data_IF_590310032241
#
_entry.id   IF_590310032241
#
_cell.length_a   1.000
_cell.length_b   1.000
_cell.length_c   1.000
_cell.angle_alpha   90.00
_cell.angle_beta   90.00
_cell.angle_gamma   90.00
#
_symmetry.space_group_name_H-M   'P 1'
#
loop_
_entity.id
_entity.type
_entity.pdbx_description
1 polymer ?
#
# COMPACT_ATOMS: atom_id res chain seq x y z
N UNK A 1 -15.52 -13.30 -4.18
CA UNK A 1 -15.25 -14.62 -4.87
C UNK A 1 -13.76 -14.66 -4.52
N UNK A 2 -13.15 -15.68 -4.44
CA UNK A 2 -11.38 -16.23 -4.47
C UNK A 2 -10.87 -16.78 -5.62
N UNK A 3 -9.44 -16.54 -6.00
CA UNK A 3 -8.58 -16.86 -6.84
C UNK A 3 -9.43 -18.51 -6.96
N UNK A 4 -9.68 -19.81 -6.72
CA UNK A 4 -9.50 -20.84 -6.16
C UNK A 4 -10.90 -20.88 -7.08
N UNK A 5 -12.45 -20.28 -6.75
CA UNK A 5 -13.00 -19.81 -7.72
C UNK A 5 -13.28 -19.55 -8.90
N UNK A 6 -12.37 -18.55 -9.21
CA UNK A 6 -12.10 -18.16 -10.72
C UNK A 6 -11.65 -19.67 -11.31
N UNK A 7 -10.70 -19.90 -11.11
CA UNK A 7 -9.99 -21.00 -11.51
C UNK A 7 -10.81 -22.18 -11.63
N UNK A 8 -12.06 -22.09 -10.56
CA UNK A 8 -12.82 -23.57 -11.43
C UNK A 8 -13.41 -22.81 -12.20
N UNK A 9 -14.29 -21.71 -12.28
CA UNK A 9 -15.12 -21.13 -13.58
C UNK A 9 -14.65 -21.52 -14.61
N UNK A 10 -13.09 -20.40 -14.66
CA UNK A 10 -12.19 -20.58 -15.99
C UNK A 10 -11.93 -21.88 -16.59
N UNK A 11 -12.08 -23.07 -15.68
CA UNK A 11 -11.12 -24.58 -16.10
C UNK A 11 -10.01 -24.21 -15.96
N UNK A 12 -8.79 -23.72 -15.30
CA UNK A 12 -7.73 -23.44 -14.97
C UNK A 12 -6.60 -23.83 -13.91
N UNK A 13 -6.18 -23.64 -13.32
CA UNK A 13 -5.54 -23.89 -12.13
C UNK A 13 -5.40 -22.76 -11.28
N UNK A 14 -5.45 -22.77 -10.17
CA UNK A 14 -5.19 -21.29 -9.18
C UNK A 14 -3.49 -20.65 -9.65
N UNK A 15 -2.59 -21.70 -10.13
CA UNK A 15 -1.52 -20.96 -10.31
C UNK A 15 -1.37 -20.20 -11.72
N UNK A 16 -2.20 -20.60 -12.43
CA UNK A 16 -2.73 -20.04 -13.81
C UNK A 16 -3.82 -18.77 -13.48
N UNK A 17 -4.24 -18.75 -12.94
CA UNK A 17 -5.22 -17.31 -12.50
C UNK A 17 -4.02 -16.44 -11.54
N UNK A 18 -3.22 -16.71 -10.52
CA UNK A 18 -2.16 -16.13 -10.13
C UNK A 18 -1.30 -15.46 -10.86
N UNK A 19 -0.91 -15.77 -12.14
CA UNK A 19 0.00 -15.56 -13.37
C UNK A 19 -0.24 -14.58 -13.96
N UNK A 20 -2.13 -15.06 -14.29
CA UNK A 20 -2.38 -14.02 -15.42
C UNK A 20 -2.91 -12.47 -14.73
N UNK A 21 -3.01 -12.51 -13.34
CA UNK A 21 -3.23 -11.10 -12.10
C UNK A 21 -1.84 -10.33 -11.73
N UNK A 22 -0.54 -11.11 -12.33
CA UNK A 22 0.49 -10.64 -12.37
C UNK A 22 1.44 -10.53 -13.36
N UNK A 23 0.88 -10.49 -14.57
CA UNK A 23 1.02 -10.24 -16.18
C UNK A 23 2.03 -11.21 -16.22
N UNK A 24 2.36 -12.36 -15.68
CA UNK A 24 3.01 -13.77 -16.08
C UNK A 24 2.58 -14.04 -17.20
N UNK A 25 3.57 -15.22 -17.66
CA UNK A 25 3.78 -15.54 -18.69
C UNK A 25 2.31 -17.04 -18.76
N UNK A 26 1.60 -16.96 -19.63
CA UNK A 26 0.53 -17.69 -19.45
C UNK A 26 0.06 -17.96 -21.09
N UNK A 27 -0.22 -18.93 -21.42
CA UNK A 27 -1.19 -19.29 -23.01
C UNK A 27 -2.66 -18.40 -23.34
N UNK A 28 -2.25 -17.83 -24.50
CA UNK A 28 -3.45 -17.07 -24.92
C UNK A 28 -4.90 -17.59 -24.42
N UNK A 29 -5.03 -18.75 -24.85
CA UNK A 29 -6.44 -19.51 -24.65
C UNK A 29 -6.80 -19.12 -23.02
N UNK A 30 -5.76 -19.84 -21.82
CA UNK A 30 -6.22 -20.19 -20.73
C UNK A 30 -6.26 -18.01 -20.24
N UNK A 31 -5.27 -17.43 -20.79
CA UNK A 31 -5.93 -15.39 -20.82
C UNK A 31 -7.07 -15.41 -20.76
N UNK A 32 -7.93 -15.65 -21.97
CA UNK A 32 -9.20 -15.49 -22.45
C UNK A 32 -10.01 -15.99 -21.58
N UNK A 33 -9.75 -17.25 -21.60
CA UNK A 33 -11.01 -17.87 -20.50
C UNK A 33 -11.11 -17.02 -18.75
N UNK A 34 -9.84 -16.64 -18.25
CA UNK A 34 -9.43 -16.08 -17.38
C UNK A 34 -10.16 -14.87 -16.97
N UNK A 35 -9.94 -13.85 -18.12
CA UNK A 35 -10.37 -12.76 -18.59
C UNK A 35 -11.88 -12.61 -18.68
N UNK A 36 -12.47 -13.35 -19.55
CA UNK A 36 -13.81 -13.90 -19.14
C UNK A 36 -14.80 -14.13 -18.21
N UNK A 37 -13.98 -15.17 -17.74
CA UNK A 37 -14.80 -15.08 -16.11
C UNK A 37 -14.80 -14.19 -15.30
N UNK A 38 -13.55 -13.34 -15.23
CA UNK A 38 -13.36 -12.37 -13.90
C UNK A 38 -14.32 -10.80 -14.51
N UNK A 39 -14.75 -10.73 -16.00
CA UNK A 39 -15.60 -9.55 -16.86
C UNK A 39 -16.93 -9.80 -16.21
N UNK A 40 -17.28 -11.46 -16.12
CA UNK A 40 -18.50 -11.32 -16.19
C UNK A 40 -19.19 -11.81 -14.62
N UNK A 41 -17.79 -11.69 -13.70
CA UNK A 41 -18.18 -12.02 -12.13
C UNK A 41 -17.53 -10.86 -11.49
N UNK A 42 -17.32 -9.87 -12.52
CA UNK A 42 -16.63 -8.37 -12.05
C UNK A 42 -15.46 -8.62 -10.74
N UNK A 43 -14.87 -9.64 -10.58
CA UNK A 43 -13.82 -10.20 -9.88
C UNK A 43 -12.68 -9.18 -9.65
N UNK A 44 -12.59 -8.66 -8.24
CA UNK A 44 -11.52 -8.09 -8.18
C UNK A 44 -9.96 -8.69 -7.32
N UNK A 45 -9.29 -8.58 -7.80
CA UNK A 45 -8.46 -9.32 -6.44
C UNK A 45 -8.46 -8.79 -4.85
N UNK A 46 -8.20 -9.38 -4.16
CA UNK A 46 -7.87 -8.78 -2.73
C UNK A 46 -6.48 -8.34 -2.51
N UNK A 47 -6.40 -6.60 -1.93
CA UNK A 47 -5.04 -6.35 -1.97
C UNK A 47 -4.42 -7.11 -0.60
N UNK A 48 -5.75 -7.45 0.30
CA UNK A 48 -5.43 -7.68 1.61
C UNK A 48 -4.61 -9.40 1.51
N UNK A 49 -5.13 -10.16 0.47
CA UNK A 49 -4.98 -11.46 0.11
C UNK A 49 -3.16 -11.26 -0.75
N UNK A 50 -3.25 -10.17 -1.39
CA UNK A 50 -1.97 -9.65 -2.42
C UNK A 50 -0.77 -9.58 -1.17
N UNK A 51 -1.03 -8.59 -0.09
CA UNK A 51 -0.27 -8.19 0.98
C UNK A 51 0.29 -9.25 1.63
N UNK A 52 -0.58 -10.35 2.01
CA UNK A 52 -0.71 -11.41 2.37
C UNK A 52 0.55 -12.53 2.06
N UNK A 53 0.55 -12.70 0.98
CA UNK A 53 1.37 -13.15 0.08
C UNK A 53 2.23 -12.96 -0.64
N UNK A 54 3.03 -11.34 -0.13
CA UNK A 54 3.93 -10.61 -0.64
C UNK A 54 4.60 -10.10 0.17
N UNK A 55 3.84 -9.91 1.11
CA UNK A 55 4.51 -8.42 2.58
C UNK A 55 4.86 -7.71 2.11
N UNK A 56 4.01 -7.27 0.81
CA UNK A 56 4.30 -5.75 0.27
C UNK A 56 2.95 -4.80 0.32
N UNK A 57 2.72 -3.70 0.61
CA UNK A 57 1.29 -3.45 0.91
C UNK A 57 0.69 -2.65 -0.33
N UNK A 58 2.39 -2.10 -0.98
CA UNK A 58 2.58 -0.87 -1.60
C UNK A 58 2.34 0.37 -1.73
N UNK A 59 1.89 0.33 -0.33
CA UNK A 59 2.17 1.63 0.50
C UNK A 59 2.94 2.46 1.12
N UNK A 60 3.29 3.89 1.25
CA UNK A 60 3.71 4.84 1.89
C UNK A 60 3.03 5.74 3.10
N UNK A 61 3.73 5.49 4.40
CA UNK A 61 2.57 6.66 4.64
C UNK A 61 3.74 7.74 4.98
N UNK A 62 2.58 9.04 4.95
CA UNK A 62 3.64 10.31 5.15
C UNK A 62 2.92 11.01 6.23
N UNK A 63 3.34 11.52 6.88
CA UNK A 63 3.09 12.09 8.40
C UNK A 63 3.67 13.47 8.48
N UNK A 64 2.65 14.57 8.57
CA UNK A 64 3.08 15.82 8.24
C UNK A 64 2.66 16.56 9.46
N UNK A 65 3.31 17.62 10.23
CA UNK A 65 2.83 18.67 11.17
C UNK A 65 1.88 19.23 10.28
N UNK A 66 1.71 19.75 9.78
CA UNK A 66 0.64 21.02 8.94
C UNK A 66 0.86 20.92 7.20
N UNK A 67 -0.20 20.63 6.91
CA UNK A 67 -0.91 20.51 5.15
C UNK A 67 -0.58 21.48 4.58
N UNK A 68 -1.34 22.82 5.40
CA UNK A 68 -1.50 24.28 4.41
C UNK A 68 -0.03 25.00 4.96
N UNK A 69 0.90 24.48 4.91
CA UNK A 69 2.13 25.13 5.50
C UNK A 69 2.95 25.59 3.76
N UNK A 70 3.60 26.41 3.59
CA UNK A 70 4.68 26.57 2.18
C UNK A 70 4.86 25.33 1.76
N UNK A 71 6.08 24.65 2.54
CA UNK A 71 7.07 23.89 2.07
C UNK A 71 6.36 22.48 2.18
N UNK A 72 5.31 22.22 2.69
CA UNK A 72 4.54 20.60 2.99
C UNK A 72 4.30 20.12 1.68
N UNK A 73 3.60 21.15 0.79
CA UNK A 73 2.67 20.98 -0.55
C UNK A 73 3.97 20.32 -1.55
N UNK A 74 5.00 21.42 -1.41
CA UNK A 74 6.09 21.37 -2.14
C UNK A 74 6.94 19.75 -2.38
N UNK A 75 6.82 19.35 -0.99
CA UNK A 75 7.44 18.35 0.01
C UNK A 75 6.60 16.80 -0.87
N UNK A 76 5.39 17.02 -0.72
CA UNK A 76 4.19 15.90 -0.71
C UNK A 76 4.24 15.82 -2.56
N UNK A 77 4.53 16.78 -3.54
CA UNK A 77 4.30 16.79 -4.99
C UNK A 77 5.59 15.96 -5.16
N UNK A 78 6.93 16.17 -4.74
CA UNK A 78 8.04 15.27 -5.10
C UNK A 78 7.92 13.92 -4.89
N UNK A 79 7.18 13.57 -3.35
CA UNK A 79 7.15 12.64 -3.11
C UNK A 79 5.96 11.85 -3.60
N UNK A 80 4.66 12.18 -4.61
CA UNK A 80 4.30 11.80 -4.86
C UNK A 80 4.51 11.16 -6.44
N UNK A 81 4.96 12.40 -6.76
CA UNK A 81 5.99 11.70 -8.11
C UNK A 81 6.84 10.40 -8.04
N UNK A 82 7.55 10.65 -7.15
CA UNK A 82 8.41 9.36 -7.09
C UNK A 82 7.75 8.11 -6.64
N UNK A 83 6.86 8.18 -6.07
CA UNK A 83 6.04 7.47 -5.42
C UNK A 83 5.02 6.51 -6.49
N UNK A 84 4.36 7.37 -7.31
CA UNK A 84 3.87 7.00 -8.70
C UNK A 84 4.92 6.31 -9.77
N UNK A 85 5.91 6.79 -10.14
CA UNK A 85 7.18 6.05 -10.50
C UNK A 85 7.25 4.60 -10.18
N UNK A 86 7.26 4.37 -9.19
CA UNK A 86 7.92 3.21 -7.99
C UNK A 86 6.45 2.12 -7.85
N UNK A 87 4.97 2.50 -8.56
CA UNK A 87 3.63 1.94 -8.16
C UNK A 87 3.24 1.76 -6.90
N UNK A 88 4.15 2.86 -5.76
CA UNK A 88 3.31 3.11 -4.15
C UNK A 88 2.42 4.23 -4.54
N UNK A 89 1.21 3.63 -3.41
CA UNK A 89 0.31 4.70 -2.73
C UNK A 89 1.12 5.43 -1.42
N UNK A 90 0.40 6.17 -1.46
CA UNK A 90 0.96 7.84 -0.34
C UNK A 90 -0.68 7.54 0.30
N UNK A 91 -0.54 7.31 1.95
CA UNK A 91 -1.43 7.75 2.79
C UNK A 91 -0.59 8.69 3.66
N UNK A 92 -1.58 10.06 3.24
CA UNK A 92 -1.05 11.09 3.98
C UNK A 92 -1.91 11.34 5.09
N UNK A 93 -1.09 11.26 6.23
CA UNK A 93 -1.56 11.95 7.59
C UNK A 93 -1.30 13.11 7.86
N UNK A 94 -2.12 14.13 8.88
CA UNK A 94 -1.36 15.34 8.70
C UNK A 94 -2.01 15.59 10.93
N UNK A 95 -0.95 15.73 11.11
CA UNK A 95 -1.14 15.96 12.72
C UNK A 95 -1.22 17.53 13.54
N UNK A 96 -1.57 18.17 12.68
CA UNK A 96 -2.75 19.60 13.01
C UNK A 96 -1.05 20.46 14.14
N UNK A 97 0.25 19.87 14.04
CA UNK A 97 1.10 20.49 15.36
C UNK A 97 0.88 19.81 16.40
N UNK A 98 -0.39 18.74 16.97
CA UNK A 98 -0.48 18.20 17.91
C UNK A 98 0.78 16.97 18.19
N UNK A 99 1.70 16.77 19.43
CA UNK A 99 2.28 15.33 19.46
C UNK A 99 1.77 14.51 19.69
N UNK A 100 0.54 14.47 20.50
CA UNK A 100 -0.78 13.13 20.66
C UNK A 100 -0.86 12.55 19.17
N UNK A 101 -1.68 13.29 18.43
CA UNK A 101 -2.04 13.22 16.93
C UNK A 101 -0.86 12.60 16.38
N UNK A 102 0.47 13.05 16.58
CA UNK A 102 1.68 12.41 16.29
C UNK A 102 1.63 10.91 15.76
N UNK A 103 2.13 10.73 17.24
CA UNK A 103 2.57 9.18 18.21
C UNK A 103 1.14 8.72 17.89
N UNK A 104 -0.29 8.43 17.72
CA UNK A 104 -1.34 7.95 17.36
C UNK A 104 -1.60 7.55 15.76
N UNK A 105 -0.74 8.68 14.89
CA UNK A 105 -0.46 8.63 13.53
C UNK A 105 0.42 7.40 13.32
N UNK A 106 1.79 7.21 13.75
CA UNK A 106 2.37 6.82 14.01
C UNK A 106 2.11 5.16 14.36
N UNK A 107 0.92 4.88 15.18
CA UNK A 107 0.57 3.54 15.67
C UNK A 107 -0.39 2.87 14.29
N UNK A 108 -0.81 4.31 13.82
CA UNK A 108 -1.88 3.83 12.68
C UNK A 108 -1.35 3.63 11.77
N UNK A 109 -0.17 3.95 11.34
CA UNK A 109 0.70 3.53 10.31
C UNK A 109 0.86 2.23 10.69
N UNK A 110 1.42 1.87 11.52
CA UNK A 110 1.96 0.44 11.87
C UNK A 110 0.79 -0.73 11.81
N UNK A 111 -0.56 -0.26 12.03
CA UNK A 111 -1.77 -1.11 12.19
C UNK A 111 -2.40 -1.36 10.39
N UNK A 112 -1.52 -0.55 9.56
CA UNK A 112 -2.03 0.36 8.15
C UNK A 112 -1.18 -0.89 6.97
N UNK A 113 0.12 -1.56 7.62
CA UNK A 113 0.77 -2.50 6.95
C UNK A 113 1.83 -1.31 6.28
N UNK A 114 1.86 -0.33 6.07
CA UNK A 114 2.77 0.62 5.06
C UNK A 114 3.86 -0.01 5.04
N UNK A 115 4.60 0.01 3.77
CA UNK A 115 5.86 -0.54 3.48
C UNK A 115 7.44 0.44 4.17
N UNK A 116 6.94 1.53 4.39
CA UNK A 116 7.99 2.46 4.52
C UNK A 116 6.52 3.56 5.53
N UNK A 117 7.76 4.66 5.93
CA UNK A 117 7.73 5.90 6.62
C UNK A 117 8.22 7.24 5.91
N UNK A 118 7.76 8.01 5.47
CA UNK A 118 8.30 9.78 5.34
C UNK A 118 7.57 10.35 6.58
N UNK A 119 8.56 11.03 7.50
CA UNK A 119 8.00 11.62 8.78
C UNK A 119 8.43 13.05 8.84
N UNK A 120 7.72 14.46 8.22
CA UNK A 120 8.26 15.27 9.07
C UNK A 120 7.79 16.15 9.94
N UNK A 121 8.49 15.66 10.74
CA UNK A 121 8.58 16.77 12.00
C UNK A 121 9.01 17.92 12.40
N UNK A 122 8.26 18.39 12.99
CA UNK A 122 8.60 19.58 13.43
C UNK A 122 9.51 19.74 14.50
N UNK A 123 9.51 18.96 15.64
CA UNK A 123 10.31 18.36 17.08
C UNK A 123 10.59 17.02 17.03
N UNK A 124 11.52 16.76 17.27
CA UNK A 124 12.07 15.03 17.80
C UNK A 124 12.00 15.18 19.27
N UNK A 125 11.06 14.68 20.22
CA UNK A 125 11.16 14.24 21.27
C UNK A 125 11.15 12.61 21.54
N UNK A 126 11.18 12.73 22.53
CA UNK A 126 11.33 10.98 23.27
C UNK A 126 10.51 9.96 22.93
N UNK A 127 9.49 10.63 23.11
CA UNK A 127 8.19 9.71 22.82
C UNK A 127 8.23 9.45 21.60
N UNK A 128 8.38 10.10 20.42
CA UNK A 128 8.84 9.97 19.11
C UNK A 128 9.96 8.80 18.66
N UNK A 129 11.10 8.78 19.29
CA UNK A 129 11.92 8.26 19.42
C UNK A 129 11.46 6.84 20.02
N UNK A 130 10.98 6.42 20.79
CA UNK A 130 10.06 5.07 21.09
C UNK A 130 9.20 4.95 20.44
N UNK A 131 8.56 5.62 19.83
CA UNK A 131 7.53 5.11 18.41
C UNK A 131 7.85 4.42 17.55
N UNK A 132 8.93 5.67 17.03
CA UNK A 132 9.81 5.33 15.73
C UNK A 132 10.41 3.52 15.67
N UNK A 133 11.22 2.97 17.25
CA UNK A 133 11.83 2.28 17.15
C UNK A 133 11.32 0.94 17.19
N UNK A 134 9.58 0.90 17.44
CA UNK A 134 8.88 -0.03 17.74
C UNK A 134 8.28 -0.11 15.77
N UNK A 135 8.31 0.48 15.02
CA UNK A 135 8.02 0.20 13.89
C UNK A 135 8.91 -0.36 13.04
N UNK A 136 8.48 -1.49 12.96
CA UNK A 136 8.71 -2.98 11.71
C UNK A 136 9.03 -2.37 10.44
N UNK A 137 9.26 -1.38 9.85
CA UNK A 137 9.22 -0.94 8.31
C UNK A 137 10.82 0.54 8.66
N UNK A 138 11.12 0.30 7.18
CA UNK A 138 12.11 1.79 7.25
C UNK A 138 11.37 3.12 6.94
N UNK A 139 12.02 4.03 8.25
CA UNK A 139 11.84 5.78 8.41
C UNK A 139 12.24 6.33 8.04
N UNK A 140 12.29 7.45 7.28
CA UNK A 140 12.84 8.66 6.95
C UNK A 140 12.70 10.21 7.31
#
# INVERSE_FOLDING_TARGET
MTISEIAKLAGVSSAAVSRYLNDGSLSQEKRQRIEKVIRETNYRPSEYARTMRTKKSNRIGVLVPQIDSEAVPKILSGISERMDQKNYHVLLMNSNLSLEKEIGILETFEQSQVDGLIFVASILTKRHEVALAHMGVPVV
#
